data_IF_652926324312
#
_entry.id   IF_652926324312
#
_cell.length_a   1.000
_cell.length_b   1.000
_cell.length_c   1.000
_cell.angle_alpha   90.00
_cell.angle_beta   90.00
_cell.angle_gamma   90.00
#
_symmetry.space_group_name_H-M   'P 1'
#
loop_
_entity.id
_entity.type
_entity.pdbx_description
1 polymer ?
#
# COMPACT_ATOMS: atom_id res chain seq x y z
N UNK A 1 -23.69 1.41 -35.78
CA UNK A 1 -23.78 2.00 -37.09
C UNK A 1 -22.17 1.95 -38.08
N UNK A 2 -21.61 1.20 -38.90
CA UNK A 2 -20.48 0.91 -39.44
C UNK A 2 -18.84 1.37 -39.00
N UNK A 3 -18.06 0.42 -39.57
CA UNK A 3 -17.85 -0.48 -40.67
C UNK A 3 -16.55 -0.91 -40.23
N UNK A 4 -16.20 -2.85 -40.62
CA UNK A 4 -15.08 -2.79 -40.30
C UNK A 4 -14.55 -3.39 -42.21
N UNK A 5 -13.34 -2.76 -42.41
CA UNK A 5 -12.59 -3.11 -43.59
C UNK A 5 -11.58 -4.59 -43.79
N UNK A 6 -11.82 -5.26 -44.37
CA UNK A 6 -11.22 -6.45 -44.78
C UNK A 6 -10.11 -6.57 -45.22
N UNK A 7 -8.95 -7.77 -44.92
CA UNK A 7 -7.60 -8.00 -45.74
C UNK A 7 -7.66 -8.07 -47.18
N UNK A 8 -5.95 -8.05 -47.40
CA UNK A 8 -5.26 -8.61 -48.89
C UNK A 8 -4.05 -9.53 -47.93
N UNK A 9 -4.26 -10.87 -48.88
CA UNK A 9 -3.07 -11.93 -48.66
C UNK A 9 -2.67 -12.00 -50.03
N UNK A 10 -1.41 -12.09 -49.92
CA UNK A 10 -0.70 -11.83 -51.48
C UNK A 10 0.52 -13.66 -50.96
N UNK A 11 -0.31 -14.70 -51.74
CA UNK A 11 0.58 -15.88 -52.17
C UNK A 11 1.60 -15.20 -53.11
N UNK A 12 2.84 -16.04 -53.50
CA UNK A 12 3.39 -16.10 -54.40
C UNK A 12 4.36 -17.21 -54.33
N UNK A 13 3.79 -19.03 -55.15
CA UNK A 13 4.65 -19.78 -54.78
C UNK A 13 5.50 -19.55 -56.53
N UNK A 14 7.02 -19.91 -56.55
CA UNK A 14 8.02 -20.50 -57.55
C UNK A 14 8.53 -21.40 -57.49
N UNK A 15 8.64 -22.53 -57.84
CA UNK A 15 9.68 -23.70 -58.23
C UNK A 15 9.99 -23.86 -59.19
N UNK A 16 11.56 -23.80 -59.29
CA UNK A 16 11.38 -24.32 -61.07
C UNK A 16 12.87 -25.61 -60.20
N UNK A 17 13.40 -26.74 -60.85
CA UNK A 17 14.26 -27.47 -60.45
C UNK A 17 15.00 -27.66 -61.75
N UNK A 18 16.07 -28.19 -61.21
CA UNK A 18 17.59 -29.18 -61.73
C UNK A 18 18.25 -28.53 -62.83
N UNK A 19 19.77 -28.75 -63.04
CA UNK A 19 20.40 -29.64 -63.18
C UNK A 19 22.25 -29.17 -63.38
N UNK A 20 22.28 -30.91 -62.65
CA UNK A 20 23.79 -31.34 -62.87
C UNK A 20 25.35 -30.90 -63.44
N UNK A 21 26.01 -31.11 -62.28
CA UNK A 21 27.02 -32.34 -62.69
C UNK A 21 28.78 -31.95 -62.22
N UNK A 22 28.71 -33.70 -61.92
CA UNK A 22 29.78 -33.90 -61.42
C UNK A 22 31.28 -33.42 -60.95
N UNK A 23 32.17 -33.49 -60.19
CA UNK A 23 33.72 -34.14 -59.93
C UNK A 23 34.33 -34.32 -59.07
N UNK A 24 34.93 -35.47 -58.22
CA UNK A 24 36.37 -35.48 -57.69
C UNK A 24 36.21 -34.91 -56.45
N UNK A 25 36.93 -35.66 -55.50
CA UNK A 25 37.35 -35.55 -54.18
C UNK A 25 38.97 -35.09 -54.29
N UNK A 26 40.11 -34.84 -53.68
CA UNK A 26 40.64 -35.58 -52.68
C UNK A 26 40.94 -35.14 -51.14
N UNK A 27 41.89 -36.17 -50.34
CA UNK A 27 41.49 -36.23 -49.00
C UNK A 27 42.65 -34.80 -48.00
N UNK A 28 42.54 -35.10 -47.12
CA UNK A 28 43.96 -34.44 -46.23
C UNK A 28 44.06 -32.51 -46.09
N UNK A 29 43.22 -32.23 -44.90
CA UNK A 29 44.38 -31.78 -43.66
C UNK A 29 44.32 -30.44 -42.98
N UNK A 30 43.86 -30.78 -41.66
CA UNK A 30 43.97 -29.54 -40.84
C UNK A 30 42.24 -29.48 -40.22
N UNK A 31 41.97 -30.42 -39.15
CA UNK A 31 40.82 -29.89 -38.40
C UNK A 31 41.39 -28.12 -37.42
N UNK A 32 40.52 -26.91 -37.59
CA UNK A 32 41.08 -26.03 -36.61
C UNK A 32 40.58 -26.14 -35.64
N UNK A 33 41.05 -26.10 -34.68
CA UNK A 33 40.59 -26.18 -33.20
C UNK A 33 40.37 -24.79 -33.07
N UNK A 34 39.14 -24.56 -33.44
CA UNK A 34 38.18 -23.05 -32.77
C UNK A 34 38.53 -23.36 -31.21
N UNK A 35 39.54 -22.99 -30.61
CA UNK A 35 39.36 -22.76 -29.05
C UNK A 35 38.16 -21.97 -28.93
N UNK A 36 36.83 -22.81 -28.43
CA UNK A 36 35.83 -21.99 -27.56
C UNK A 36 36.52 -21.27 -26.55
N UNK A 37 36.42 -19.85 -26.85
CA UNK A 37 36.45 -18.73 -25.55
C UNK A 37 35.21 -19.30 -24.35
N UNK A 38 35.81 -19.80 -23.39
CA UNK A 38 34.68 -19.81 -22.78
C UNK A 38 34.17 -18.32 -21.97
N UNK A 39 32.76 -18.38 -22.89
CA UNK A 39 32.08 -17.58 -21.77
C UNK A 39 32.18 -17.75 -20.46
N UNK A 40 32.59 -16.61 -19.58
CA UNK A 40 32.89 -16.71 -17.85
C UNK A 40 31.19 -16.92 -17.77
N UNK A 41 30.25 -17.98 -17.97
CA UNK A 41 29.41 -18.30 -17.39
C UNK A 41 28.93 -17.53 -15.31
N UNK A 42 28.66 -16.22 -15.87
CA UNK A 42 27.86 -15.63 -14.74
C UNK A 42 26.65 -16.54 -14.14
N UNK A 43 26.80 -17.73 -13.40
CA UNK A 43 26.47 -18.26 -12.02
C UNK A 43 24.91 -17.42 -12.09
N UNK A 44 23.47 -18.15 -12.68
CA UNK A 44 21.83 -17.05 -12.69
C UNK A 44 22.04 -17.27 -11.11
N UNK A 45 21.16 -15.95 -11.31
CA UNK A 45 21.21 -15.19 -9.56
C UNK A 45 20.02 -16.00 -9.48
N UNK A 46 19.98 -16.26 -7.70
CA UNK A 46 18.39 -17.16 -7.28
C UNK A 46 18.59 -16.44 -5.78
N UNK A 47 17.31 -16.40 -5.86
CA UNK A 47 16.56 -16.30 -4.04
C UNK A 47 16.13 -17.75 -3.18
N UNK A 48 17.04 -17.97 -2.25
CA UNK A 48 16.80 -19.44 -1.62
C UNK A 48 15.94 -18.81 -0.05
N UNK A 49 16.21 -18.06 0.90
CA UNK A 49 16.33 -18.06 1.79
C UNK A 49 15.73 -16.57 2.53
N UNK A 50 14.66 -16.66 3.36
CA UNK A 50 13.85 -15.17 4.31
C UNK A 50 14.90 -15.31 5.88
N UNK A 51 15.02 -14.28 5.92
CA UNK A 51 15.22 -14.17 7.42
C UNK A 51 14.67 -14.54 8.86
N UNK A 52 13.31 -14.41 8.06
CA UNK A 52 12.01 -14.34 8.58
C UNK A 52 10.62 -14.82 7.71
N UNK A 53 9.89 -15.73 8.03
CA UNK A 53 8.98 -15.78 7.11
C UNK A 53 7.34 -15.27 8.16
N UNK A 54 7.44 -14.40 8.50
CA UNK A 54 6.19 -14.32 8.59
C UNK A 54 6.24 -12.28 9.29
N UNK A 55 5.45 -11.76 9.37
CA UNK A 55 5.43 -10.17 9.63
C UNK A 55 4.24 -9.46 9.25
N UNK A 56 3.99 -8.06 10.41
CA UNK A 56 3.15 -7.52 10.76
C UNK A 56 2.33 -6.97 9.46
N UNK A 57 1.18 -6.91 9.49
CA UNK A 57 0.36 -6.21 8.15
C UNK A 57 1.13 -5.24 7.84
N UNK A 58 0.91 -3.96 8.62
CA UNK A 58 1.35 -2.94 8.43
C UNK A 58 2.86 -2.50 7.56
N UNK A 59 3.64 -3.49 7.92
CA UNK A 59 5.19 -3.84 7.00
C UNK A 59 6.02 -3.09 8.08
N UNK A 60 7.17 -2.63 7.66
CA UNK A 60 8.20 -1.85 8.39
C UNK A 60 9.35 -2.44 8.61
N UNK A 61 9.62 -3.65 9.26
CA UNK A 61 10.50 -4.37 9.00
C UNK A 61 11.74 -4.57 8.27
N UNK A 62 12.96 -4.53 8.71
CA UNK A 62 13.90 -4.91 7.57
C UNK A 62 13.93 -6.80 8.16
N UNK A 63 14.39 -6.95 7.21
CA UNK A 63 13.86 -8.26 6.45
C UNK A 63 15.33 -8.53 5.81
N UNK A 64 16.42 -9.71 5.73
CA UNK A 64 17.59 -10.54 5.21
C UNK A 64 17.40 -11.50 3.99
N UNK A 65 16.87 -11.29 3.14
CA UNK A 65 17.37 -12.56 1.74
C UNK A 65 18.86 -13.08 1.56
N UNK A 66 18.81 -13.96 1.59
CA UNK A 66 20.03 -15.13 0.87
C UNK A 66 19.57 -15.50 -0.37
N UNK A 67 20.85 -15.93 -0.52
CA UNK A 67 20.67 -16.65 -2.47
C UNK A 67 22.18 -15.97 -2.98
N UNK A 68 22.31 -16.18 -4.04
CA UNK A 68 23.72 -16.37 -5.17
C UNK A 68 23.56 -15.74 -6.15
N UNK A 69 24.54 -15.16 -6.84
CA UNK A 69 24.69 -13.85 -7.74
C UNK A 69 23.43 -12.79 -7.22
N UNK A 70 23.16 -11.77 -6.00
CA UNK A 70 22.30 -11.04 -5.85
C UNK A 70 22.98 -9.97 -6.24
N UNK A 71 24.47 -9.42 -6.61
CA UNK A 71 24.52 -8.15 -6.76
C UNK A 71 23.61 -7.20 -8.29
N UNK A 72 23.28 -7.48 -8.82
CA UNK A 72 22.28 -6.94 -9.72
C UNK A 72 20.72 -6.78 -9.73
N UNK A 73 20.27 -6.97 -8.24
CA UNK A 73 18.94 -6.69 -8.00
C UNK A 73 18.77 -5.52 -7.38
N UNK A 74 17.51 -5.16 -8.12
CA UNK A 74 17.08 -3.43 -7.69
C UNK A 74 15.62 -3.93 -7.63
N UNK A 75 15.19 -4.77 -7.43
CA UNK A 75 13.71 -4.35 -6.36
C UNK A 75 13.39 -6.15 -6.21
N UNK A 76 12.87 -6.21 -5.34
CA UNK A 76 11.79 -7.35 -4.47
C UNK A 76 10.47 -7.13 -4.33
N UNK A 77 9.84 -7.88 -4.62
CA UNK A 77 8.24 -8.06 -4.61
C UNK A 77 7.57 -9.05 -3.69
N UNK A 78 6.75 -8.46 -2.42
CA UNK A 78 6.24 -9.08 -1.75
C UNK A 78 4.65 -9.30 -2.59
N UNK A 79 4.44 -10.48 -2.96
CA UNK A 79 3.32 -10.65 -3.88
C UNK A 79 3.13 -9.44 -4.89
N UNK A 80 2.47 -8.39 -5.00
CA UNK A 80 2.14 -7.45 -5.93
C UNK A 80 3.07 -6.27 -5.25
N UNK A 81 3.40 -6.26 -4.01
CA UNK A 81 4.36 -4.82 -3.03
C UNK A 81 5.21 -4.78 -3.38
N UNK A 82 5.51 -3.78 -3.61
CA UNK A 82 7.48 -3.39 -3.89
C UNK A 82 7.72 -3.52 -2.86
N UNK A 83 8.89 -4.05 -2.32
CA UNK A 83 9.89 -3.88 -1.20
C UNK A 83 9.98 -2.16 -0.31
N UNK A 84 10.19 -1.83 0.35
CA UNK A 84 10.92 -0.29 0.79
C UNK A 84 12.71 -0.61 0.33
N UNK A 85 12.97 0.11 1.35
CA UNK A 85 14.70 0.66 0.83
C UNK A 85 15.36 -1.14 0.66
N UNK A 86 15.96 -1.24 -0.40
CA UNK A 86 16.78 -2.33 -1.19
C UNK A 86 18.42 -1.70 -0.83
N UNK A 87 19.22 -2.47 0.15
CA UNK A 87 20.34 -2.43 0.17
C UNK A 87 21.21 -3.83 -0.03
N UNK A 88 21.64 -3.79 -1.70
CA UNK A 88 22.25 -4.92 -1.57
C UNK A 88 24.07 -5.07 -0.64
N UNK A 89 24.27 -6.36 0.20
CA UNK A 89 25.23 -5.63 1.13
C UNK A 89 26.16 -6.85 0.27
N UNK A 90 26.35 -7.52 -0.51
CA UNK A 90 27.48 -8.80 -1.09
C UNK A 90 26.55 -9.67 -1.96
N UNK A 91 27.23 -10.80 -3.14
CA UNK A 91 27.01 -11.45 -3.82
C UNK A 91 25.58 -12.02 -3.16
N UNK A 92 25.57 -12.67 -2.30
CA UNK A 92 24.72 -13.43 -1.09
C UNK A 92 23.80 -13.08 -0.33
N UNK A 93 23.86 -11.90 -0.20
CA UNK A 93 22.65 -10.78 1.24
C UNK A 93 22.20 -9.97 0.64
N UNK A 94 20.68 -9.25 0.78
CA UNK A 94 20.15 -8.39 0.41
C UNK A 94 19.37 -7.86 2.01
N UNK A 95 19.68 -6.32 2.38
CA UNK A 95 18.59 -6.31 3.30
C UNK A 95 17.66 -5.38 2.58
N UNK A 96 16.01 -5.43 3.14
CA UNK A 96 14.95 -4.94 2.05
C UNK A 96 14.02 -4.56 3.43
N UNK A 97 13.67 -3.37 3.19
CA UNK A 97 12.07 -2.86 4.60
C UNK A 97 10.73 -3.52 3.68
N UNK A 98 10.24 -4.51 4.70
CA UNK A 98 9.09 -5.54 4.23
C UNK A 98 7.67 -4.25 3.83
N UNK A 99 7.38 -4.28 3.09
CA UNK A 99 5.99 -3.48 2.83
C UNK A 99 5.08 -4.04 3.47
N UNK A 100 3.70 -2.99 3.71
CA UNK A 100 2.76 -3.22 4.27
C UNK A 100 1.66 -4.18 3.40
N UNK A 101 1.30 -5.00 3.28
CA UNK A 101 0.06 -6.14 2.41
C UNK A 101 -0.82 -5.11 2.04
N UNK A 102 -0.89 -5.47 0.87
CA UNK A 102 -2.21 -5.02 0.38
C UNK A 102 -3.66 -4.79 0.75
N UNK A 103 -3.81 -3.68 1.19
CA UNK A 103 -5.08 -3.69 1.52
C UNK A 103 -5.34 -4.13 3.22
N UNK A 104 -3.91 -4.40 3.41
CA UNK A 104 -4.07 -4.71 4.84
C UNK A 104 -4.42 -6.23 5.35
N UNK A 105 -4.44 -7.08 4.07
CA UNK A 105 -4.92 -8.07 4.47
C UNK A 105 -3.81 -9.61 4.72
N UNK A 106 -4.59 -10.79 5.59
CA UNK A 106 -3.41 -11.54 6.13
C UNK A 106 -3.65 -12.39 5.44
N UNK A 107 -1.96 -13.03 5.10
CA UNK A 107 -2.20 -14.22 4.37
C UNK A 107 -0.53 -14.42 3.57
N UNK A 108 -0.37 -15.45 3.27
CA UNK A 108 0.62 -15.58 2.50
C UNK A 108 1.19 -15.34 0.85
N UNK A 109 2.00 -14.48 0.79
CA UNK A 109 2.58 -13.87 -0.44
C UNK A 109 3.78 -14.70 -1.17
N UNK A 110 3.93 -14.63 -2.22
CA UNK A 110 5.39 -15.00 -2.52
C UNK A 110 6.65 -14.00 -2.64
N UNK A 111 7.53 -13.90 -2.17
CA UNK A 111 8.80 -13.00 -2.31
C UNK A 111 9.73 -13.74 -3.47
N UNK A 112 9.85 -12.47 -4.16
CA UNK A 112 10.79 -12.41 -5.56
C UNK A 112 11.34 -11.28 -5.53
N UNK A 113 12.80 -11.60 -6.02
CA UNK A 113 13.62 -10.48 -6.91
C UNK A 113 13.94 -10.72 -7.99
N UNK A 114 13.86 -9.01 -8.34
CA UNK A 114 14.60 -9.09 -9.49
C UNK A 114 15.73 -8.41 -10.17
N UNK A 115 15.93 -8.54 -11.69
CA UNK A 115 17.03 -7.61 -11.98
C UNK A 115 16.51 -6.79 -13.31
N UNK A 116 16.45 -5.75 -12.92
CA UNK A 116 15.73 -4.59 -13.99
C UNK A 116 13.84 -5.36 -13.79
N UNK A 117 13.40 -5.52 -15.09
CA UNK A 117 12.14 -6.02 -14.44
C UNK A 117 11.84 -7.85 -14.38
N UNK A 118 12.87 -8.12 -14.48
CA UNK A 118 12.91 -9.50 -14.88
C UNK A 118 13.11 -10.51 -13.17
N UNK A 119 12.43 -11.30 -13.15
CA UNK A 119 12.55 -11.86 -11.97
C UNK A 119 13.72 -12.99 -12.07
N UNK A 120 14.52 -12.53 -10.88
CA UNK A 120 15.02 -14.54 -10.41
C UNK A 120 14.93 -15.79 -10.36
N UNK A 121 15.30 -16.41 -10.41
CA UNK A 121 15.36 -17.55 -9.91
C UNK A 121 14.58 -17.84 -8.38
N UNK A 122 13.84 -18.84 -8.07
CA UNK A 122 13.76 -19.28 -6.73
C UNK A 122 12.85 -17.85 -5.92
N UNK A 123 11.80 -18.26 -4.92
CA UNK A 123 10.49 -17.86 -4.39
C UNK A 123 10.40 -18.21 -2.99
N UNK A 124 10.17 -17.71 -2.23
CA UNK A 124 9.93 -17.95 -0.50
C UNK A 124 8.56 -17.35 -0.49
N UNK A 125 7.77 -18.51 0.24
CA UNK A 125 6.68 -17.49 1.25
C UNK A 125 6.93 -16.53 2.00
N UNK A 126 6.43 -15.73 2.40
CA UNK A 126 5.97 -14.64 3.33
C UNK A 126 4.59 -14.30 3.94
N UNK A 127 4.50 -14.79 5.04
CA UNK A 127 3.06 -14.84 5.86
C UNK A 127 2.56 -13.24 6.82
N UNK A 128 1.75 -12.68 6.04
CA UNK A 128 1.85 -11.83 6.95
C UNK A 128 0.28 -11.62 7.58
N UNK A 129 0.42 -11.16 9.15
CA UNK A 129 -0.59 -11.65 10.40
C UNK A 129 -0.84 -10.19 10.98
N UNK A 130 -1.29 -10.33 11.71
CA UNK A 130 -2.26 -9.36 12.61
C UNK A 130 -1.22 -9.35 14.45
N UNK A 131 -0.15 -8.12 14.18
CA UNK A 131 0.92 -8.60 15.01
C UNK A 131 0.71 -7.17 15.72
N UNK A 132 -0.05 -6.09 15.43
CA UNK A 132 0.03 -4.67 16.06
C UNK A 132 -0.70 -4.52 16.02
N UNK A 133 -1.38 -3.11 17.04
CA UNK A 133 -2.43 -2.87 17.04
C UNK A 133 -2.96 -1.85 16.01
N UNK A 134 -2.04 -1.21 15.19
CA UNK A 134 -2.23 -0.48 13.79
C UNK A 134 -3.03 -2.02 13.19
N UNK A 135 -2.19 -2.68 12.90
CA UNK A 135 -2.43 -3.94 12.09
C UNK A 135 -4.12 -4.00 12.64
N UNK A 136 -4.60 -4.58 13.76
CA UNK A 136 -5.64 -4.33 13.66
C UNK A 136 -6.95 -3.59 13.33
N UNK A 137 -6.30 -1.80 13.84
CA UNK A 137 -6.97 -1.24 13.20
C UNK A 137 -7.29 -1.17 11.66
N UNK A 138 -6.09 -1.04 10.97
CA UNK A 138 -6.48 -1.11 9.48
C UNK A 138 -6.83 -2.44 8.66
N UNK A 139 -6.60 -3.83 9.32
CA UNK A 139 -7.16 -4.86 8.90
C UNK A 139 -9.11 -4.67 9.15
N UNK A 140 -9.30 -4.22 10.31
CA UNK A 140 -11.20 -3.58 10.23
C UNK A 140 -11.48 -2.79 9.30
N UNK A 141 -10.42 -1.38 8.93
CA UNK A 141 -11.15 -0.14 8.26
C UNK A 141 -11.52 -0.92 7.24
N UNK A 142 -10.36 -1.63 6.48
CA UNK A 142 -10.44 -2.04 5.10
C UNK A 142 -11.15 -3.26 4.47
N UNK A 143 -11.57 -4.33 5.88
CA UNK A 143 -12.26 -5.23 5.74
C UNK A 143 -13.45 -3.74 5.45
N UNK A 144 -14.49 -3.11 5.54
CA UNK A 144 -15.37 -1.97 6.55
C UNK A 144 -15.98 -1.09 5.63
N UNK A 145 -14.90 -0.40 4.80
CA UNK A 145 -14.93 1.17 4.17
C UNK A 145 -15.74 0.99 3.01
N UNK A 146 -16.18 0.26 2.57
CA UNK A 146 -17.28 -0.18 1.35
C UNK A 146 -18.16 -1.20 1.92
N UNK A 147 -18.10 -1.87 2.72
CA UNK A 147 -19.13 -2.94 3.59
C UNK A 147 -19.61 -2.13 5.30
N UNK A 148 -20.06 -1.75 5.22
CA UNK A 148 -20.45 -0.77 6.29
C UNK A 148 -20.96 -1.53 7.76
N UNK A 149 -20.31 -1.87 8.71
CA UNK A 149 -20.75 -2.70 9.55
C UNK A 149 -22.03 -1.84 10.76
N UNK A 150 -22.67 -2.30 10.01
CA UNK A 150 -24.11 -1.02 10.61
C UNK A 150 -24.91 -1.72 11.29
N UNK A 151 -24.94 -2.92 11.16
CA UNK A 151 -25.22 -3.93 12.59
C UNK A 151 -25.00 -4.10 13.90
N UNK A 152 -23.50 -3.75 14.05
CA UNK A 152 -22.61 -3.09 15.01
C UNK A 152 -22.88 -2.28 15.64
N UNK A 153 -22.53 -0.91 14.30
CA UNK A 153 -22.48 0.87 15.14
C UNK A 153 -24.00 1.33 14.42
N UNK A 154 -24.71 0.92 13.60
CA UNK A 154 -25.22 2.12 12.84
C UNK A 154 -24.86 2.36 11.99
N UNK A 155 -25.31 3.81 11.23
CA UNK A 155 -24.68 4.36 10.17
C UNK A 155 -24.31 6.04 10.73
N UNK A 156 -24.92 6.18 11.33
CA UNK A 156 -24.98 7.35 12.27
C UNK A 156 -25.34 8.59 11.48
N UNK A 157 -25.94 8.60 10.26
CA UNK A 157 -25.72 9.84 9.89
C UNK A 157 -26.91 10.64 10.13
N UNK A 158 -28.21 10.21 11.05
CA UNK A 158 -28.99 11.36 11.91
C UNK A 158 -28.32 11.95 12.62
N UNK A 159 -27.19 11.67 13.17
CA UNK A 159 -26.87 12.45 14.56
C UNK A 159 -25.05 13.18 14.01
N UNK A 160 -24.44 13.03 12.78
CA UNK A 160 -23.64 13.82 12.26
C UNK A 160 -22.34 13.25 11.45
N UNK A 161 -22.97 12.24 10.85
CA UNK A 161 -22.85 11.42 10.12
C UNK A 161 -21.59 9.98 10.79
N UNK A 162 -21.79 9.23 9.30
CA UNK A 162 -20.80 8.24 9.13
C UNK A 162 -19.06 8.31 9.26
N UNK A 163 -18.68 9.01 9.03
CA UNK A 163 -17.50 9.34 9.25
C UNK A 163 -16.70 9.16 10.26
N UNK A 164 -16.74 10.14 11.40
CA UNK A 164 -16.86 9.75 13.15
C UNK A 164 -16.59 8.30 13.69
N UNK A 165 -17.94 8.10 13.25
CA UNK A 165 -18.52 6.60 13.54
C UNK A 165 -17.38 5.25 12.95
N UNK A 166 -16.93 5.68 11.62
CA UNK A 166 -15.82 4.70 10.96
C UNK A 166 -14.64 4.55 11.68
N UNK A 167 -13.97 5.75 11.76
CA UNK A 167 -12.82 6.25 12.32
C UNK A 167 -12.94 6.03 14.19
N UNK A 168 -14.10 5.77 14.61
CA UNK A 168 -14.15 5.84 15.95
C UNK A 168 -14.09 4.02 16.12
N UNK A 169 -14.87 3.15 15.30
CA UNK A 169 -14.70 1.85 15.30
C UNK A 169 -13.14 1.66 15.00
N UNK A 170 -12.42 1.73 14.20
CA UNK A 170 -11.10 1.52 13.82
C UNK A 170 -10.37 1.90 14.89
N UNK A 171 -10.78 2.71 15.84
CA UNK A 171 -9.78 2.93 17.36
C UNK A 171 -10.61 2.10 18.40
N UNK A 172 -11.40 1.06 18.27
CA UNK A 172 -12.05 0.35 18.90
C UNK A 172 -11.07 -1.16 18.60
N UNK A 173 -10.99 -1.56 17.45
CA UNK A 173 -10.20 -2.41 16.16
C UNK A 173 -8.68 -2.58 16.91
N UNK A 174 -8.17 -1.02 16.72
CA UNK A 174 -6.85 -0.76 17.44
C UNK A 174 -6.66 -1.45 19.12
N UNK A 175 -8.03 -1.45 19.80
CA UNK A 175 -8.03 -1.80 21.22
C UNK A 175 -8.33 -0.89 22.30
N UNK A 176 -8.78 0.57 21.54
CA UNK A 176 -9.04 1.32 22.88
C UNK A 176 -10.36 1.80 23.33
N UNK A 177 -10.75 1.63 24.63
CA UNK A 177 -11.62 1.51 25.53
C UNK A 177 -12.64 2.25 25.13
N UNK A 178 -13.84 2.62 25.04
CA UNK A 178 -14.94 3.10 25.40
C UNK A 178 -15.16 3.96 26.75
N UNK A 179 -15.54 5.08 26.94
CA UNK A 179 -15.56 6.06 27.99
C UNK A 179 -16.64 6.54 28.18
N UNK A 180 -16.91 7.45 29.45
CA UNK A 180 -18.21 8.19 28.94
C UNK A 180 -18.04 9.33 28.45
N UNK A 181 -16.82 10.02 27.74
CA UNK A 181 -16.60 10.83 27.01
C UNK A 181 -16.85 10.35 25.62
N UNK A 182 -16.72 9.31 24.95
CA UNK A 182 -16.69 8.47 23.80
C UNK A 182 -17.07 7.37 23.99
N UNK A 183 -18.28 6.87 23.84
CA UNK A 183 -18.77 5.63 23.53
C UNK A 183 -20.11 5.95 22.34
N UNK A 184 -20.12 4.82 22.00
CA UNK A 184 -21.08 4.01 21.50
C UNK A 184 -21.83 2.68 21.79
N UNK A 185 -22.87 2.56 22.76
CA UNK A 185 -23.09 0.67 22.75
C UNK A 185 -24.25 0.30 22.24
N UNK A 186 -24.24 0.91 20.65
CA UNK A 186 -25.34 0.06 20.00
C UNK A 186 -25.31 0.61 18.48
N UNK A 187 -26.22 0.54 17.68
CA UNK A 187 -26.88 0.92 16.54
C UNK A 187 -27.62 2.34 16.61
N UNK A 188 -28.05 2.75 18.05
CA UNK A 188 -28.66 3.66 18.33
C UNK A 188 -27.87 5.15 18.30
N UNK A 189 -28.22 6.17 17.39
CA UNK A 189 -27.67 7.21 17.49
C UNK A 189 -27.89 8.17 18.86
N UNK A 190 -29.01 8.03 19.35
CA UNK A 190 -29.52 8.73 20.91
C UNK A 190 -28.74 8.28 22.22
N UNK A 191 -27.92 6.79 22.17
CA UNK A 191 -27.38 6.60 23.05
C UNK A 191 -26.23 6.68 22.91
N UNK A 192 -25.49 7.11 21.53
CA UNK A 192 -24.27 7.14 21.69
C UNK A 192 -23.56 8.93 21.80
N UNK A 193 -22.26 8.83 22.63
CA UNK A 193 -21.66 10.13 22.49
C UNK A 193 -22.00 11.13 21.13
N UNK A 194 -21.57 12.53 21.47
CA UNK A 194 -21.58 13.48 20.17
C UNK A 194 -20.27 12.71 19.79
N UNK A 195 -19.01 13.32 20.50
CA UNK A 195 -17.70 12.70 20.30
C UNK A 195 -17.49 11.60 19.51
N UNK A 196 -18.81 10.30 19.77
CA UNK A 196 -18.06 9.48 18.54
C UNK A 196 -18.71 9.44 17.36
N UNK A 197 -19.68 10.16 17.51
CA UNK A 197 -20.63 10.76 15.64
C UNK A 197 -20.53 11.79 15.11
N UNK A 198 -19.77 12.31 15.46
CA UNK A 198 -19.92 14.18 15.31
C UNK A 198 -18.34 14.50 15.02
N UNK A 199 -18.25 15.40 14.10
CA UNK A 199 -16.54 15.59 13.72
C UNK A 199 -16.05 16.53 14.68
N UNK A 200 -17.06 18.07 14.96
CA UNK A 200 -16.99 18.85 15.60
C UNK A 200 -16.49 18.67 17.14
N UNK A 201 -17.05 17.73 18.01
CA UNK A 201 -17.12 16.99 19.04
C UNK A 201 -16.05 16.24 19.41
N UNK A 202 -15.61 15.31 18.19
CA UNK A 202 -14.51 14.51 18.65
C UNK A 202 -13.41 15.07 18.17
N UNK A 203 -13.51 15.79 17.62
CA UNK A 203 -12.05 16.96 17.15
C UNK A 203 -11.76 17.71 18.71
N UNK A 204 -12.62 18.09 19.33
CA UNK A 204 -12.54 18.56 20.91
C UNK A 204 -12.33 18.12 21.40
N UNK A 205 -12.67 16.06 21.85
CA UNK A 205 -12.46 15.74 22.44
C UNK A 205 -10.71 15.13 22.34
N UNK A 206 -10.88 15.13 21.01
CA UNK A 206 -9.15 14.79 20.91
C UNK A 206 -8.29 15.58 21.23
N UNK A 207 -8.50 16.73 21.38
CA UNK A 207 -7.76 18.07 21.95
C UNK A 207 -8.20 18.44 23.58
N UNK A 208 -8.66 17.96 24.01
CA UNK A 208 -9.03 18.24 25.69
C UNK A 208 -8.29 17.20 25.64
N UNK A 209 -8.35 15.49 25.42
CA UNK A 209 -8.09 14.49 26.01
C UNK A 209 -6.14 14.23 25.35
N UNK A 210 -5.98 14.95 24.60
CA UNK A 210 -4.45 14.82 24.02
C UNK A 210 -3.51 13.79 25.20
N UNK A 211 -3.63 15.35 26.39
CA UNK A 211 -2.67 14.30 27.01
C UNK A 211 -3.20 12.87 27.41
N UNK A 212 -3.53 12.90 28.36
CA UNK A 212 -4.72 11.37 28.27
C UNK A 212 -4.48 10.01 27.52
N UNK A 213 -4.32 10.57 26.48
CA UNK A 213 -4.65 9.68 25.45
C UNK A 213 -3.48 9.63 24.93
N UNK A 214 -1.94 10.23 24.78
CA UNK A 214 -1.08 10.26 24.52
C UNK A 214 -0.55 10.95 23.01
N UNK A 215 -1.30 11.68 22.56
CA UNK A 215 -1.87 12.20 21.13
C UNK A 215 -1.50 12.84 20.92
N UNK A 216 -0.52 13.35 19.69
CA UNK A 216 0.34 15.01 19.14
C UNK A 216 -0.42 15.18 18.07
N UNK A 217 -0.70 16.84 18.86
CA UNK A 217 -1.60 17.39 17.38
C UNK A 217 -0.60 17.95 16.75
N UNK A 218 -0.72 17.74 14.96
CA UNK A 218 0.16 18.17 13.99
C UNK A 218 -0.85 19.00 13.07
N UNK A 219 0.15 19.81 12.11
CA UNK A 219 -0.31 20.48 11.10
C UNK A 219 -0.14 20.02 10.02
N UNK A 220 -0.64 20.61 8.82
CA UNK A 220 -0.29 20.60 7.61
C UNK A 220 0.91 20.24 6.89
N UNK A 221 2.05 21.11 7.37
CA UNK A 221 3.45 20.92 7.33
C UNK A 221 4.01 19.93 7.95
N UNK A 222 3.55 19.51 9.10
CA UNK A 222 4.18 18.05 9.98
C UNK A 222 4.07 16.59 9.07
N UNK A 223 3.91 16.77 7.76
CA UNK A 223 3.53 15.17 6.81
C UNK A 223 4.37 14.28 7.32
N UNK A 224 5.79 14.28 7.51
CA UNK A 224 7.33 13.62 8.09
C UNK A 224 6.68 13.45 8.87
N UNK A 225 5.75 13.65 10.37
CA UNK A 225 5.48 12.94 11.02
C UNK A 225 4.19 12.16 11.17
N UNK A 226 3.70 12.02 10.38
CA UNK A 226 2.50 11.31 9.99
C UNK A 226 2.66 9.95 10.03
N UNK A 227 1.87 9.04 10.63
CA UNK A 227 2.10 7.69 10.11
C UNK A 227 0.96 6.77 10.13
N UNK A 228 0.65 5.51 9.64
CA UNK A 228 -0.28 4.95 9.09
C UNK A 228 -1.08 4.50 10.72
N UNK A 229 -2.61 4.72 10.85
CA UNK A 229 -3.46 4.59 11.33
C UNK A 229 -3.57 6.50 12.76
N UNK A 230 -2.91 7.32 12.29
CA UNK A 230 -3.15 8.60 12.51
C UNK A 230 -4.36 9.38 12.22
N UNK A 231 -5.37 9.72 12.92
CA UNK A 231 -6.53 10.70 12.84
C UNK A 231 -6.06 12.34 12.00
N UNK A 232 -6.74 12.29 10.62
CA UNK A 232 -7.02 13.51 10.30
C UNK A 232 -8.45 14.17 10.31
N UNK A 233 -8.32 15.26 10.58
CA UNK A 233 -10.04 16.27 10.64
C UNK A 233 -9.72 17.32 9.79
N UNK A 234 -10.51 17.85 9.04
CA UNK A 234 -10.77 18.62 7.65
C UNK A 234 -12.24 19.39 7.92
N UNK A 235 -11.46 20.31 7.69
CA UNK A 235 -12.73 21.53 7.23
C UNK A 235 -12.69 22.65 5.79
N UNK A 236 -13.92 22.14 4.95
CA UNK A 236 -13.90 22.45 3.61
C UNK A 236 -14.79 23.69 3.49
N UNK A 237 -16.29 23.43 4.59
CA UNK A 237 -17.23 24.31 4.60
C UNK A 237 -17.09 25.76 5.07
N UNK A 238 -15.91 26.29 5.56
CA UNK A 238 -16.21 27.67 5.89
C UNK A 238 -17.11 28.25 7.37
N UNK A 239 -17.49 27.29 7.54
CA UNK A 239 -18.35 27.37 9.03
C UNK A 239 -17.89 27.56 9.99
N UNK A 240 -16.28 27.68 10.01
CA UNK A 240 -15.22 27.88 11.30
C UNK A 240 -15.58 26.42 12.20
N UNK A 241 -15.99 24.85 11.76
CA UNK A 241 -16.25 23.91 12.15
C UNK A 241 -15.67 22.96 11.39
N UNK A 242 -14.83 21.84 11.88
CA UNK A 242 -14.42 20.61 11.14
C UNK A 242 -15.73 19.99 10.68
N UNK A 243 -15.91 19.45 9.37
CA UNK A 243 -17.05 18.63 8.87
C UNK A 243 -16.44 17.29 8.55
N UNK A 244 -15.19 16.67 8.60
CA UNK A 244 -15.12 15.46 7.99
C UNK A 244 -13.51 14.80 9.01
N UNK A 245 -13.82 13.92 9.20
CA UNK A 245 -12.66 12.76 9.54
C UNK A 245 -12.21 11.59 8.75
N UNK A 246 -11.24 11.50 8.92
CA UNK A 246 -10.69 9.92 8.10
C UNK A 246 -9.48 9.60 8.99
N UNK A 247 -9.13 8.04 8.78
CA UNK A 247 -8.17 7.55 9.20
C UNK A 247 -6.95 7.32 7.71
N UNK A 248 -5.69 7.63 8.53
CA UNK A 248 -4.55 7.69 7.74
C UNK A 248 -3.87 6.04 7.10
N UNK A 249 -4.37 5.75 5.93
CA UNK A 249 -4.29 4.28 5.70
C UNK A 249 -2.77 4.17 5.14
N UNK A 250 -2.14 5.64 4.52
CA UNK A 250 -0.68 5.26 3.82
C UNK A 250 0.12 6.79 4.28
N UNK A 251 1.36 6.27 4.49
CA UNK A 251 2.07 6.95 3.97
C UNK A 251 3.61 6.94 3.37
N UNK A 252 4.09 7.40 2.47
CA UNK A 252 4.81 7.10 1.15
C UNK A 252 5.89 7.96 1.36
N UNK A 253 6.69 7.86 0.58
CA UNK A 253 7.94 8.95 0.37
C UNK A 253 8.26 8.66 -1.12
N UNK A 254 7.65 9.61 -2.19
CA UNK A 254 7.56 9.19 -3.71
C UNK A 254 8.24 10.65 -4.00
N UNK A 255 9.38 10.28 -5.23
CA UNK A 255 10.57 11.54 -5.24
C UNK A 255 10.96 12.65 -4.26
N UNK A 256 10.96 12.29 -3.19
CA UNK A 256 11.14 13.41 -1.78
C UNK A 256 9.81 13.59 -2.06
N UNK A 257 8.77 13.79 -2.27
CA UNK A 257 7.84 14.05 -1.27
C UNK A 257 6.94 13.70 -0.44
N UNK A 258 6.06 13.25 0.60
CA UNK A 258 5.31 13.08 1.58
C UNK A 258 4.02 12.37 1.19
N UNK A 259 3.52 11.45 0.02
CA UNK A 259 2.30 11.59 0.05
C UNK A 259 1.24 11.14 1.27
N UNK A 260 0.54 10.82 1.55
CA UNK A 260 -0.57 10.68 2.92
C UNK A 260 -1.51 10.55 1.62
N UNK A 261 -2.28 9.08 2.52
CA UNK A 261 -3.49 9.02 2.27
C UNK A 261 -4.20 8.53 3.09
N UNK A 262 -5.59 8.31 3.23
CA UNK A 262 -6.83 7.86 4.01
C UNK A 262 -7.83 6.79 3.74
N UNK A 263 -8.64 6.61 4.26
CA UNK A 263 -9.54 5.57 4.70
C UNK A 263 -11.25 6.16 5.36
N UNK A 264 -11.74 6.07 4.83
CA UNK A 264 -12.82 6.84 5.27
C UNK A 264 -14.58 6.60 4.57
N UNK A 265 -15.08 7.07 5.21
CA UNK A 265 -16.75 7.02 5.07
C UNK A 265 -17.28 8.10 4.28
N UNK A 266 -19.12 8.15 4.48
CA UNK A 266 -19.76 9.15 3.61
C UNK A 266 -19.17 9.81 2.24
N UNK A 267 -18.16 9.67 1.91
CA UNK A 267 -17.27 10.04 0.66
C UNK A 267 -16.17 8.54 0.49
N UNK A 268 -16.55 7.24 0.70
CA UNK A 268 -15.54 6.31 0.36
C UNK A 268 -14.57 5.66 -0.15
N UNK A 269 -13.34 5.87 0.33
CA UNK A 269 -12.47 5.42 -0.13
C UNK A 269 -11.54 4.43 0.84
N UNK A 270 -10.16 3.86 0.17
CA UNK A 270 -9.49 3.24 0.94
C UNK A 270 -7.62 3.57 0.89
N UNK A 271 -7.53 4.54 0.02
CA UNK A 271 -6.52 5.61 -0.10
C UNK A 271 -6.72 6.81 -0.81
N UNK A 272 -7.27 7.66 -0.40
CA UNK A 272 -7.56 9.04 -0.53
C UNK A 272 -6.83 10.05 -0.47
N UNK A 273 -5.74 10.30 -1.67
CA UNK A 273 -5.09 11.20 -1.14
C UNK A 273 -5.06 12.63 -1.19
N UNK A 274 -4.53 13.14 -0.25
CA UNK A 274 -4.19 14.20 1.24
C UNK A 274 -4.03 15.38 -0.32
N UNK A 275 -2.91 15.54 -1.12
CA UNK A 275 -2.87 16.69 -1.78
C UNK A 275 -4.32 16.60 -2.77
N UNK A 276 -5.19 15.32 -3.64
CA UNK A 276 -6.17 15.74 -3.98
C UNK A 276 -7.44 16.40 -3.20
N UNK A 277 -6.96 16.11 -1.97
CA UNK A 277 -8.30 16.00 -1.16
C UNK A 277 -8.54 17.94 -0.72
N UNK A 278 -7.11 18.16 -0.69
CA UNK A 278 -6.74 19.56 -0.34
C UNK A 278 -7.30 20.52 -1.32
N UNK A 279 -7.26 20.10 -2.90
CA UNK A 279 -7.72 20.43 -3.98
C UNK A 279 -8.74 20.35 -4.46
N UNK A 280 -9.90 19.62 -3.72
CA UNK A 280 -11.06 19.22 -4.04
C UNK A 280 -12.07 20.76 -3.25
N UNK A 281 -12.32 20.99 -4.58
CA UNK A 281 -13.65 22.40 -4.53
C UNK A 281 -15.05 22.08 -4.60
N UNK A 282 -15.18 20.48 -4.74
CA UNK A 282 -16.62 20.12 -4.53
C UNK A 282 -17.03 19.51 -3.72
N UNK A 283 -16.00 19.25 -2.40
CA UNK A 283 -15.97 19.31 -0.91
C UNK A 283 -15.91 20.37 -0.53
N UNK A 284 -17.49 21.01 -0.53
CA UNK A 284 -17.85 22.25 0.58
C UNK A 284 -16.91 23.68 -0.05
N UNK A 285 -15.97 24.00 -0.84
CA UNK A 285 -15.25 25.36 -0.50
C UNK A 285 -16.35 26.33 -1.41
N UNK A 286 -16.77 27.06 -0.78
CA UNK A 286 -17.78 28.42 -1.98
C UNK A 286 -16.11 29.08 -2.41
N UNK A 287 -16.36 29.29 -3.45
CA UNK A 287 -15.55 30.46 -4.19
C UNK A 287 -14.74 30.91 -2.84
N UNK A 288 -13.35 31.10 -3.08
CA UNK A 288 -11.95 31.82 -2.42
C UNK A 288 -12.29 31.23 -0.50
N UNK A 289 -12.65 30.24 -0.46
CA UNK A 289 -11.93 29.75 1.26
C UNK A 289 -10.93 28.78 1.27
N UNK A 290 -9.69 28.97 1.65
CA UNK A 290 -9.24 27.61 2.24
C UNK A 290 -9.22 26.22 2.95
N UNK A 291 -9.16 25.07 2.76
CA UNK A 291 -9.20 23.77 3.16
C UNK A 291 -8.46 24.00 4.44
N UNK A 292 -8.78 23.74 5.32
CA UNK A 292 -8.33 23.30 6.73
C UNK A 292 -8.65 22.34 7.15
N UNK A 293 -6.86 21.60 7.08
CA UNK A 293 -7.01 20.20 8.01
C UNK A 293 -5.78 20.23 9.42
N UNK A 294 -6.15 19.38 10.23
CA UNK A 294 -4.75 18.98 11.18
C UNK A 294 -5.08 17.55 11.58
N UNK A 295 -4.15 17.15 12.58
CA UNK A 295 -4.27 15.48 12.92
C UNK A 295 -3.75 15.12 14.13
N UNK A 296 -4.05 14.43 14.55
CA UNK A 296 -3.66 13.70 15.80
C UNK A 296 -2.95 12.26 15.42
N UNK A 297 -1.77 12.68 16.09
CA UNK A 297 -0.59 11.53 15.76
C UNK A 297 -0.90 10.43 17.06
N UNK A 298 -1.55 9.17 16.59
CA UNK A 298 -1.53 7.75 17.98
C UNK A 298 -0.84 7.09 18.10
N UNK A 299 -0.51 6.96 19.47
CA UNK A 299 0.37 6.23 19.87
C UNK A 299 0.40 4.68 19.30
N UNK A 300 1.48 4.04 18.89
CA UNK A 300 1.69 2.91 18.36
C UNK A 300 0.95 1.89 19.14
N UNK A 301 1.25 1.65 20.65
CA UNK A 301 0.23 1.14 21.73
C UNK A 301 -0.85 1.90 22.15
N UNK A 302 -1.98 1.00 22.75
CA UNK A 302 -2.70 1.79 23.52
C UNK A 302 -2.46 2.56 24.62
N UNK A 303 -3.06 3.63 24.93
CA UNK A 303 -3.23 4.78 25.60
C UNK A 303 -3.63 4.21 26.98
#
# INVERSE_FOLDING_TARGET
MRTRIPALALSGLLAVTLAGCSASAPETSGAPQSSASAESGSSAATLTKLSQTTGALAGGSTLTLTGENLTGVTNVHFGTEDAGDITVKNPTTIEVTVPSSFNYVVGKVPVTALVGEKPIAGSVDYNYEVKTDVDRQMAYLFKHWNNYNTAQWGDMNSGGGDCANFTSQGLIARGWQQNSKWSSPGVNVASSTESWRFVPTMDKWLTDESSTLGLTKLGLNDRDKLKVGDIGIFLWTGEGRPDHVMTVSSVKKVNGHIKVAFVSHNLDGDYRDLDELIKDKNAANKPGQEMKAWFYSVPETKA
#
